data_IF_884602097330
#
_entry.id   IF_884602097330
#
_cell.length_a   1.000
_cell.length_b   1.000
_cell.length_c   1.000
_cell.angle_alpha   90.00
_cell.angle_beta   90.00
_cell.angle_gamma   90.00
#
_symmetry.space_group_name_H-M   'P 1'
#
loop_
_entity.id
_entity.type
_entity.pdbx_description
1 polymer ?
#
# COMPACT_ATOMS: atom_id res chain seq x y z
N UNK A 1 -4.78 4.14 41.78
CA UNK A 1 -5.19 2.74 41.13
C UNK A 1 -5.10 2.36 39.92
N UNK A 2 -5.23 1.34 39.89
CA UNK A 2 -4.80 0.91 38.34
C UNK A 2 -5.86 0.94 37.49
N UNK A 3 -5.86 1.32 36.22
CA UNK A 3 -6.64 1.82 35.36
C UNK A 3 -7.51 0.76 34.71
N UNK A 4 -9.09 0.46 34.50
CA UNK A 4 -9.80 -0.87 33.62
C UNK A 4 -9.01 -0.90 32.71
N UNK A 5 -9.39 -1.97 31.81
CA UNK A 5 -9.50 -2.77 30.62
C UNK A 5 -9.80 -1.58 29.69
N UNK A 6 -11.18 -1.13 30.24
CA UNK A 6 -11.49 0.14 28.86
C UNK A 6 -10.73 0.92 29.03
N UNK A 7 -10.62 1.81 30.48
CA UNK A 7 -9.39 2.87 30.76
C UNK A 7 -8.38 2.80 29.46
N UNK A 8 -7.38 1.66 29.80
CA UNK A 8 -6.69 1.81 29.08
C UNK A 8 -6.52 1.63 27.42
N UNK A 9 -7.65 1.20 27.37
CA UNK A 9 -7.97 1.10 25.56
C UNK A 9 -8.56 2.39 25.19
N UNK A 10 -9.54 3.49 26.07
CA UNK A 10 -9.83 4.79 25.80
C UNK A 10 -8.17 5.52 26.00
N UNK A 11 -7.32 5.43 26.40
CA UNK A 11 -5.96 6.16 26.79
C UNK A 11 -5.12 5.89 25.57
N UNK A 12 -5.28 4.53 25.56
CA UNK A 12 -4.39 4.05 23.89
C UNK A 12 -5.04 5.13 22.44
N UNK A 13 -6.50 4.75 22.38
CA UNK A 13 -7.48 5.17 21.22
C UNK A 13 -6.90 6.92 21.48
N UNK A 14 -6.97 8.04 22.61
CA UNK A 14 -6.93 8.64 22.72
C UNK A 14 -4.96 9.36 22.09
N UNK A 15 -4.58 8.76 22.49
CA UNK A 15 -2.85 9.00 22.15
C UNK A 15 -2.84 8.80 20.76
N UNK A 16 -3.28 7.73 19.81
CA UNK A 16 -3.28 7.80 18.59
C UNK A 16 -4.20 8.97 17.70
N UNK A 17 -5.41 9.27 18.39
CA UNK A 17 -5.50 10.63 18.05
C UNK A 17 -4.93 11.72 17.73
N UNK A 18 -4.24 11.79 18.96
CA UNK A 18 -3.13 13.03 19.37
C UNK A 18 -1.82 12.53 18.11
N UNK A 19 -1.43 11.46 18.37
CA UNK A 19 -0.19 11.24 17.64
C UNK A 19 -0.56 11.51 16.37
N UNK A 20 -1.54 11.09 15.48
CA UNK A 20 -2.10 10.93 13.57
C UNK A 20 -1.55 12.01 12.96
N UNK A 21 -2.31 13.34 13.50
CA UNK A 21 -1.23 14.58 13.34
C UNK A 21 -0.05 14.83 12.87
N UNK A 22 0.49 14.67 13.81
CA UNK A 22 1.95 14.75 14.00
C UNK A 22 3.04 13.39 13.09
N UNK A 23 2.27 12.29 12.97
CA UNK A 23 2.95 11.60 12.22
C UNK A 23 2.44 12.24 10.79
N UNK A 24 1.67 12.70 10.21
CA UNK A 24 1.41 12.94 9.20
C UNK A 24 2.35 14.29 8.98
N UNK A 25 3.00 15.22 9.65
CA UNK A 25 3.65 15.89 9.86
C UNK A 25 5.22 15.84 9.58
N UNK A 26 5.67 14.72 10.46
CA UNK A 26 6.92 13.85 10.39
C UNK A 26 6.87 13.37 9.05
N UNK A 27 6.01 12.32 8.12
CA UNK A 27 5.65 11.97 6.71
C UNK A 27 5.68 13.12 6.10
N UNK A 28 5.38 14.20 6.01
CA UNK A 28 5.66 15.14 5.33
C UNK A 28 6.75 15.91 5.22
N UNK A 29 7.30 16.12 5.96
CA UNK A 29 8.86 16.41 6.41
C UNK A 29 9.52 15.63 5.62
N UNK A 30 9.77 14.53 5.76
CA UNK A 30 10.70 12.96 5.06
C UNK A 30 10.05 13.20 3.56
N UNK A 31 8.90 13.23 2.97
CA UNK A 31 9.06 13.14 1.90
C UNK A 31 9.09 14.33 1.11
N UNK A 32 9.46 15.79 1.93
CA UNK A 32 9.86 16.54 1.13
C UNK A 32 11.35 16.61 1.21
N UNK A 33 12.20 15.87 2.09
CA UNK A 33 13.79 16.06 2.27
C UNK A 33 14.30 14.50 1.47
N UNK A 34 13.31 13.59 1.03
CA UNK A 34 13.84 12.52 -0.01
C UNK A 34 14.91 13.42 -0.83
N UNK A 35 15.94 12.55 -0.98
CA UNK A 35 16.80 12.41 -2.67
C UNK A 35 15.89 11.71 -3.37
N UNK A 36 16.74 12.39 -4.86
CA UNK A 36 16.19 11.18 -5.84
C UNK A 36 16.32 9.91 -5.79
N UNK A 37 17.51 9.17 -5.31
CA UNK A 37 18.18 8.58 -5.18
C UNK A 37 17.28 7.65 -4.13
N UNK A 38 16.92 7.71 -2.90
CA UNK A 38 15.88 7.38 -2.21
C UNK A 38 14.47 7.07 -2.91
N UNK A 39 13.98 7.98 -3.18
CA UNK A 39 13.01 8.11 -4.10
C UNK A 39 12.85 7.18 -5.01
N UNK A 40 14.15 6.92 -5.93
CA UNK A 40 14.26 5.55 -6.73
C UNK A 40 14.02 4.30 -6.18
N UNK A 41 14.91 4.23 -5.01
CA UNK A 41 15.07 2.87 -4.72
C UNK A 41 13.57 2.76 -3.88
N UNK A 42 12.50 3.63 -3.59
CA UNK A 42 11.76 3.39 -2.76
C UNK A 42 10.66 2.94 -3.96
N UNK A 43 10.72 3.58 -5.38
CA UNK A 43 9.87 2.94 -6.35
C UNK A 43 10.16 1.60 -6.95
N UNK A 44 11.22 1.07 -6.52
CA UNK A 44 11.99 0.01 -7.37
C UNK A 44 11.59 -0.85 -6.11
N UNK A 45 11.63 -0.89 -5.12
CA UNK A 45 10.75 -1.52 -4.06
C UNK A 45 9.32 -1.49 -4.28
N UNK A 46 8.16 -0.91 -4.73
CA UNK A 46 7.27 -0.78 -4.95
C UNK A 46 6.67 -1.89 -5.91
N UNK A 47 7.47 -1.60 -7.02
CA UNK A 47 7.50 -2.75 -8.10
C UNK A 47 7.81 -4.03 -7.80
N UNK A 48 8.70 -4.25 -7.25
CA UNK A 48 9.22 -5.68 -6.59
C UNK A 48 8.04 -5.91 -5.90
N UNK A 49 7.52 -5.52 -4.60
CA UNK A 49 6.00 -6.23 -3.68
C UNK A 49 4.95 -6.31 -4.64
N UNK A 50 4.83 -5.87 -5.97
CA UNK A 50 3.52 -5.43 -6.81
C UNK A 50 3.87 -7.22 -7.66
N UNK A 51 5.19 -7.11 -8.05
CA UNK A 51 5.22 -8.52 -8.90
C UNK A 51 5.03 -10.04 -8.15
N UNK A 52 6.18 -9.67 -6.21
CA UNK A 52 5.84 -10.72 -5.63
C UNK A 52 4.65 -11.04 -5.14
N UNK A 53 3.67 -10.35 -5.14
CA UNK A 53 2.04 -10.38 -4.37
C UNK A 53 1.30 -11.12 -6.07
N UNK A 54 1.94 -10.48 -7.18
CA UNK A 54 0.82 -11.12 -8.31
C UNK A 54 1.19 -12.46 -8.67
N UNK A 55 -0.51 -12.58 -8.73
CA UNK A 55 -1.03 -14.21 -8.61
C UNK A 55 -0.99 -13.90 -10.30
N UNK A 56 0.20 -15.43 -10.99
CA UNK A 56 -0.05 -15.41 -12.79
C UNK A 56 -1.67 -15.90 -12.95
N UNK A 57 -2.14 -14.80 -13.50
CA UNK A 57 -3.36 -15.15 -14.50
C UNK A 57 -3.41 -16.22 -15.59
N UNK A 58 -3.97 -17.22 -15.60
CA UNK A 58 -4.14 -18.18 -16.53
C UNK A 58 -5.20 -17.48 -17.85
N UNK A 59 -4.14 -16.92 -18.88
CA UNK A 59 -4.91 -16.50 -19.67
C UNK A 59 -3.75 -15.02 -19.92
N UNK A 60 -2.89 -14.93 -21.02
CA UNK A 60 -2.58 -13.69 -21.39
C UNK A 60 -3.51 -13.28 -22.02
N UNK A 61 -3.71 -11.83 -21.99
CA UNK A 61 -4.86 -11.02 -22.90
C UNK A 61 -4.70 -11.47 -24.95
N UNK A 62 -3.83 -12.08 -25.25
CA UNK A 62 -3.47 -12.41 -26.77
C UNK A 62 -4.23 -13.95 -26.74
N UNK A 63 -4.44 -14.66 -25.49
CA UNK A 63 -4.96 -16.19 -25.60
C UNK A 63 -6.21 -15.64 -25.87
N UNK A 64 -7.10 -14.54 -24.77
CA UNK A 64 -8.26 -14.54 -24.49
C UNK A 64 -8.86 -14.00 -25.73
N UNK A 65 -7.98 -12.78 -26.59
CA UNK A 65 -8.04 -11.99 -28.05
C UNK A 65 -8.34 -13.23 -28.95
N UNK A 66 -7.25 -13.95 -28.90
CA UNK A 66 -7.89 -15.11 -30.15
C UNK A 66 -9.29 -15.98 -29.64
N UNK A 67 -9.88 -16.00 -28.75
CA UNK A 67 -10.91 -16.77 -28.22
C UNK A 67 -11.56 -16.33 -28.45
N UNK A 68 -11.90 -14.75 -28.48
CA UNK A 68 -12.42 -14.09 -28.44
C UNK A 68 -12.99 -13.62 -30.09
N UNK A 69 -12.05 -13.37 -30.74
CA UNK A 69 -12.30 -13.53 -32.41
C UNK A 69 -12.65 -14.75 -32.86
N UNK A 70 -12.42 -15.71 -32.73
CA UNK A 70 -13.06 -16.96 -33.09
C UNK A 70 -14.11 -16.78 -32.77
N UNK A 71 -15.00 -16.53 -31.68
CA UNK A 71 -16.35 -16.64 -31.42
C UNK A 71 -17.29 -15.85 -32.02
N UNK A 72 -16.93 -14.45 -32.72
CA UNK A 72 -16.84 -13.21 -33.14
C UNK A 72 -17.33 -13.49 -35.06
N UNK A 73 -16.63 -14.28 -35.07
CA UNK A 73 -15.92 -15.02 -36.68
C UNK A 73 -17.18 -16.30 -36.64
N UNK A 74 -18.03 -16.59 -35.76
CA UNK A 74 -19.65 -17.42 -36.26
C UNK A 74 -20.52 -16.31 -36.22
#
# INVERSE_FOLDING_TARGET
MALSSDDKIRAWADAWRRAGPMLEDVRRRELQALTREEAAAAIDALFDLGVSLARPQAGTGLVEQQRLFQKVRR
#
